data_IF_705819225981
#
_entry.id   IF_705819225981
#
_cell.length_a   1.000
_cell.length_b   1.000
_cell.length_c   1.000
_cell.angle_alpha   90.00
_cell.angle_beta   90.00
_cell.angle_gamma   90.00
#
_symmetry.space_group_name_H-M   'P 1'
#
loop_
_entity.id
_entity.type
_entity.pdbx_description
1 polymer ?
#
# COMPACT_ATOMS: atom_id res chain seq x y z
N UNK A 1 -43.25 12.08 24.90
CA UNK A 1 -42.06 12.89 24.23
C UNK A 1 -40.91 11.95 24.77
N UNK A 2 -41.03 10.79 24.18
CA UNK A 2 -40.27 10.43 22.74
C UNK A 2 -38.46 11.61 22.99
N UNK A 3 -38.32 12.06 23.93
CA UNK A 3 -36.99 12.70 23.46
C UNK A 3 -35.48 11.63 23.69
N UNK A 4 -35.78 10.52 24.89
CA UNK A 4 -34.68 9.37 24.81
C UNK A 4 -34.73 8.44 23.73
N UNK A 5 -35.26 8.24 22.89
CA UNK A 5 -35.09 7.91 21.51
C UNK A 5 -34.63 8.65 20.36
N UNK A 6 -35.23 10.04 20.62
CA UNK A 6 -34.98 10.74 19.67
C UNK A 6 -33.48 11.12 19.82
N UNK A 7 -32.88 11.36 20.75
CA UNK A 7 -31.07 11.46 21.29
C UNK A 7 -30.25 10.33 21.12
N UNK A 8 -31.04 9.12 21.29
CA UNK A 8 -30.06 7.37 21.12
C UNK A 8 -30.03 7.03 19.32
N UNK A 9 -31.21 7.73 18.86
CA UNK A 9 -31.38 7.37 17.46
C UNK A 9 -30.09 8.56 16.51
N UNK A 10 -30.04 10.04 17.42
CA UNK A 10 -29.71 10.99 16.97
C UNK A 10 -27.62 10.10 16.99
N UNK A 11 -27.45 9.71 18.00
CA UNK A 11 -26.31 9.22 18.70
C UNK A 11 -25.86 8.05 17.62
N UNK A 12 -26.62 7.61 16.92
CA UNK A 12 -26.40 6.26 16.10
C UNK A 12 -26.59 6.78 14.96
N UNK A 13 -26.97 7.97 14.37
CA UNK A 13 -26.70 7.97 12.90
C UNK A 13 -25.29 8.91 13.21
N UNK A 14 -25.00 9.34 14.35
CA UNK A 14 -23.84 10.57 14.03
C UNK A 14 -22.40 8.87 13.76
N UNK A 15 -23.23 8.08 14.53
CA UNK A 15 -21.98 6.68 14.43
C UNK A 15 -21.75 6.29 13.37
N UNK A 16 -22.92 5.95 12.28
CA UNK A 16 -22.92 5.82 11.20
C UNK A 16 -22.01 6.71 10.44
N UNK A 17 -22.82 7.70 10.43
CA UNK A 17 -21.91 8.52 9.65
C UNK A 17 -20.66 9.06 9.70
N UNK A 18 -19.64 8.77 11.17
CA UNK A 18 -18.58 8.52 11.86
C UNK A 18 -17.57 7.61 10.91
N UNK A 19 -18.45 6.22 10.44
CA UNK A 19 -17.75 5.20 9.91
C UNK A 19 -17.42 5.05 8.71
N UNK A 20 -17.78 6.34 7.79
CA UNK A 20 -17.83 6.41 6.52
C UNK A 20 -17.12 7.45 5.80
N UNK A 21 -16.18 7.84 6.49
CA UNK A 21 -14.62 8.89 6.03
C UNK A 21 -13.38 7.98 6.13
N UNK A 22 -13.23 7.59 6.27
CA UNK A 22 -11.39 7.32 5.27
C UNK A 22 -11.41 7.01 4.19
N UNK A 23 -11.56 8.10 3.48
CA UNK A 23 -11.59 8.49 2.10
C UNK A 23 -11.63 10.26 1.72
N UNK A 24 -11.19 10.55 2.50
CA UNK A 24 -10.32 12.42 2.08
C UNK A 24 -9.27 11.47 0.79
N UNK A 25 -9.71 11.45 -0.58
CA UNK A 25 -9.03 11.81 -1.63
C UNK A 25 -8.13 13.28 -1.41
N UNK A 26 -7.64 13.61 -0.63
CA UNK A 26 -6.48 14.22 -1.15
C UNK A 26 -5.44 13.35 -2.20
N UNK A 27 -5.03 13.77 -2.74
CA UNK A 27 -3.86 13.10 -3.76
C UNK A 27 -2.42 12.04 -3.08
N UNK A 28 -2.78 11.23 -2.71
CA UNK A 28 -2.37 10.47 -1.96
C UNK A 28 -1.17 10.46 -2.25
N UNK A 29 -0.10 9.29 -2.13
CA UNK A 29 1.52 9.11 -2.15
C UNK A 29 1.52 8.46 -3.63
N UNK A 30 0.37 7.76 -4.29
CA UNK A 30 -0.02 7.50 -5.51
C UNK A 30 -0.38 8.15 -6.28
N UNK A 31 -0.78 9.80 -5.97
CA UNK A 31 -1.62 10.37 -7.09
C UNK A 31 -3.69 10.21 -6.50
N UNK A 32 -3.60 9.95 -7.86
CA UNK A 32 -4.85 10.06 -7.94
C UNK A 32 -5.58 8.31 -7.61
N UNK A 33 -4.96 7.39 -7.25
CA UNK A 33 -4.77 6.00 -6.96
C UNK A 33 -4.58 5.78 -5.27
N UNK A 34 -5.48 5.31 -4.83
CA UNK A 34 -5.15 4.87 -3.14
C UNK A 34 -3.73 4.14 -3.18
N UNK A 35 -2.75 3.54 -2.39
CA UNK A 35 -2.19 2.95 -2.13
C UNK A 35 -2.64 2.20 -2.52
N UNK A 36 -3.73 1.15 -1.70
CA UNK A 36 -4.59 -0.03 -1.66
C UNK A 36 -4.71 -0.77 -2.85
N UNK A 37 -5.06 0.37 -3.49
CA UNK A 37 -5.29 -0.06 -5.10
C UNK A 37 -4.42 -0.50 -6.16
N UNK A 38 -2.96 0.47 -5.96
CA UNK A 38 -2.00 0.06 -6.66
C UNK A 38 -1.67 -1.15 -5.95
N UNK A 39 -1.58 -1.35 -4.84
CA UNK A 39 -0.75 -2.81 -4.22
C UNK A 39 -1.67 -3.82 -5.26
N UNK A 40 -2.54 -4.20 -5.26
CA UNK A 40 -3.54 -5.19 -6.69
C UNK A 40 -2.54 -5.56 -7.47
N UNK A 41 -1.77 -4.40 -7.86
CA UNK A 41 -0.46 -4.83 -9.64
C UNK A 41 0.49 -5.31 -8.82
N UNK A 42 0.83 -5.64 -7.50
CA UNK A 42 2.28 -6.43 -7.04
C UNK A 42 1.04 -8.04 -6.54
N UNK A 43 0.21 -8.14 -7.12
CA UNK A 43 -0.42 -9.62 -7.13
C UNK A 43 1.06 -10.87 -7.65
N UNK A 44 1.16 -9.96 -8.93
CA UNK A 44 2.32 -11.07 -9.56
C UNK A 44 3.98 -11.20 -8.82
N UNK A 45 3.68 -10.45 -7.44
CA UNK A 45 4.86 -10.09 -7.12
C UNK A 45 5.21 -10.94 -5.24
N UNK A 46 3.63 -11.46 -5.06
CA UNK A 46 3.33 -12.42 -3.76
C UNK A 46 4.40 -12.66 -3.23
N UNK A 47 4.96 -13.90 -3.85
CA UNK A 47 5.59 -15.17 -4.20
C UNK A 47 7.62 -14.47 -4.15
N UNK A 48 7.63 -13.44 -4.60
CA UNK A 48 8.85 -12.71 -4.31
C UNK A 48 8.80 -11.59 -3.46
N UNK A 49 7.76 -10.97 -2.32
CA UNK A 49 7.34 -10.23 -1.45
C UNK A 49 7.83 -11.15 -0.25
N UNK A 50 7.05 -12.63 -0.34
CA UNK A 50 6.96 -13.37 0.98
C UNK A 50 8.45 -14.00 1.29
N UNK A 51 8.88 -14.79 0.02
CA UNK A 51 10.48 -15.25 -0.14
C UNK A 51 11.43 -14.47 -0.28
N UNK A 52 12.45 -13.93 0.08
CA UNK A 52 13.45 -13.62 0.11
C UNK A 52 14.45 -14.26 -1.56
N UNK A 53 14.45 -15.62 -1.57
CA UNK A 53 15.31 -16.59 -2.38
C UNK A 53 14.37 -16.62 -3.79
N UNK A 54 13.10 -16.34 -3.83
CA UNK A 54 12.25 -16.17 -4.93
C UNK A 54 12.57 -15.57 -5.87
N UNK A 55 12.71 -15.92 -7.41
CA UNK A 55 12.84 -15.18 -8.63
C UNK A 55 11.52 -14.41 -8.60
N UNK A 56 11.50 -12.82 -8.86
CA UNK A 56 10.98 -12.23 -9.23
C UNK A 56 10.61 -12.41 -10.70
N UNK A 57 8.98 -12.58 -11.03
CA UNK A 57 8.93 -12.83 -12.46
C UNK A 57 8.97 -11.52 -12.97
N UNK A 58 8.73 -11.66 -14.25
CA UNK A 58 8.79 -10.20 -15.25
C UNK A 58 7.63 -9.28 -15.45
N UNK A 59 6.60 -9.96 -14.71
CA UNK A 59 5.21 -9.00 -14.55
C UNK A 59 5.36 -8.35 -12.80
N UNK A 60 5.94 -8.97 -12.30
CA UNK A 60 6.57 -8.46 -10.95
C UNK A 60 7.54 -7.45 -11.25
N UNK A 61 8.14 -7.40 -11.89
CA UNK A 61 9.65 -6.50 -11.99
C UNK A 61 8.76 -5.10 -12.90
N UNK A 62 8.34 -5.62 -14.02
CA UNK A 62 7.17 -4.81 -14.50
C UNK A 62 6.41 -3.40 -13.94
N UNK A 63 5.92 -4.24 -12.60
CA UNK A 63 4.71 -3.87 -12.34
C UNK A 63 5.50 -2.79 -11.11
N UNK A 64 6.65 -3.16 -10.37
CA UNK A 64 7.51 -2.59 -9.57
C UNK A 64 8.05 -1.43 -10.25
N UNK A 65 8.25 -1.76 -11.44
CA UNK A 65 9.10 -0.61 -12.12
C UNK A 65 7.88 0.78 -12.50
N UNK A 66 6.95 0.33 -12.43
CA UNK A 66 6.09 1.23 -12.69
C UNK A 66 5.83 2.11 -12.13
N UNK A 67 5.64 1.15 -10.57
CA UNK A 67 5.59 2.33 -9.30
C UNK A 67 6.54 3.09 -8.81
N UNK A 68 7.61 2.24 -8.77
CA UNK A 68 8.79 2.73 -8.53
C UNK A 68 9.67 3.93 -9.07
N UNK A 69 8.88 4.76 -9.83
CA UNK A 69 9.09 5.83 -10.98
C UNK A 69 9.01 7.07 -9.49
N UNK A 70 7.69 6.34 -8.69
CA UNK A 70 7.39 7.51 -7.45
C UNK A 70 7.59 6.70 -6.00
N UNK A 71 8.91 7.22 -5.72
CA UNK A 71 9.43 6.20 -4.60
C UNK A 71 8.49 6.48 -3.28
N UNK A 72 8.05 7.59 -2.98
CA UNK A 72 6.70 7.90 -2.01
C UNK A 72 5.48 6.50 -2.45
N UNK A 73 5.06 6.32 -3.63
CA UNK A 73 3.91 5.77 -3.91
C UNK A 73 4.32 4.12 -3.85
N UNK A 74 5.66 3.97 -4.15
CA UNK A 74 6.37 2.70 -3.78
C UNK A 74 5.97 2.13 -2.51
N UNK A 75 6.60 2.71 -1.90
CA UNK A 75 6.45 3.03 -0.18
C UNK A 75 4.98 2.75 0.59
N UNK A 76 4.24 3.82 0.28
CA UNK A 76 2.75 3.75 0.02
C UNK A 76 2.39 2.22 0.24
N UNK A 77 2.56 1.95 -0.84
CA UNK A 77 1.83 0.60 -1.69
C UNK A 77 2.59 -0.70 -0.69
N UNK A 78 3.97 -0.86 -0.24
CA UNK A 78 4.53 -2.03 0.43
C UNK A 78 3.82 -1.91 2.00
N UNK A 79 3.54 -0.76 2.38
CA UNK A 79 3.02 -0.62 3.64
C UNK A 79 1.51 -0.63 3.68
N UNK A 80 0.91 -0.48 2.27
CA UNK A 80 -0.54 -0.76 2.59
C UNK A 80 -1.32 -1.92 3.49
N UNK A 81 -2.52 -1.68 3.79
CA UNK A 81 -3.63 -2.93 4.21
C UNK A 81 -3.38 -4.05 2.96
N UNK A 82 -3.60 -3.58 1.84
CA UNK A 82 -3.67 -5.06 0.82
C UNK A 82 -2.58 -5.72 1.08
N UNK A 83 -1.87 -5.00 1.14
CA UNK A 83 0.13 -5.35 0.66
C UNK A 83 0.43 -6.56 1.91
N UNK A 84 0.18 -5.95 3.06
CA UNK A 84 0.05 -7.13 4.02
C UNK A 84 -0.85 -7.89 4.12
N UNK A 85 -2.01 -7.64 3.60
CA UNK A 85 -2.61 -9.26 3.95
C UNK A 85 -2.66 -9.70 2.64
N UNK A 86 -2.03 -9.30 1.41
CA UNK A 86 -1.54 -10.30 0.46
C UNK A 86 -0.35 -11.29 1.24
N UNK A 87 0.37 -11.01 2.40
CA UNK A 87 1.61 -11.26 2.88
C UNK A 87 2.80 -11.24 2.03
N UNK A 88 2.81 -9.46 1.81
CA UNK A 88 3.72 -9.03 1.55
C UNK A 88 4.26 -8.56 2.67
N UNK A 89 5.72 -9.00 2.62
CA UNK A 89 7.33 -8.82 3.55
C UNK A 89 7.87 -7.79 3.52
N UNK A 90 7.32 -6.77 4.15
CA UNK A 90 8.09 -5.23 3.78
C UNK A 90 9.50 -5.28 3.61
N UNK A 91 10.39 -6.03 4.66
CA UNK A 91 11.74 -6.52 4.49
C UNK A 91 12.26 -7.02 3.67
N UNK A 92 11.78 -8.20 3.19
CA UNK A 92 11.77 -9.02 1.96
C UNK A 92 11.11 -8.07 0.40
N UNK A 93 10.53 -7.42 0.76
CA UNK A 93 9.38 -6.31 -0.62
C UNK A 93 10.60 -5.31 -1.17
N UNK A 94 11.08 -5.04 -0.28
CA UNK A 94 12.40 -3.64 0.06
C UNK A 94 13.47 -4.33 -1.10
N UNK A 95 13.68 -5.91 -1.21
CA UNK A 95 14.85 -6.18 -1.56
C UNK A 95 14.29 -6.17 -3.68
N UNK A 96 13.12 -6.43 -3.29
CA UNK A 96 12.75 -6.51 -5.36
C UNK A 96 13.22 -5.75 -6.38
N UNK A 97 13.32 -4.18 -6.14
CA UNK A 97 14.12 -3.42 -7.26
C UNK A 97 15.06 -3.93 -7.20
N UNK A 98 16.45 -4.34 -6.51
CA UNK A 98 17.55 -4.77 -6.29
C UNK A 98 17.43 -6.11 -7.20
N UNK A 99 16.51 -7.54 -7.04
CA UNK A 99 16.33 -8.59 -7.50
C UNK A 99 16.02 -8.30 -8.86
N UNK A 100 14.94 -7.20 -9.73
CA UNK A 100 14.73 -6.67 -10.72
C UNK A 100 15.71 -6.44 -11.56
N UNK A 101 16.80 -6.15 -10.48
CA UNK A 101 17.52 -5.35 -11.38
C UNK A 101 17.57 -4.19 -11.86
N UNK A 102 16.98 -2.88 -11.44
CA UNK A 102 16.23 -1.81 -11.69
C UNK A 102 17.19 -0.75 -11.37
N UNK A 103 17.82 -0.33 -12.77
CA UNK A 103 18.97 0.76 -12.65
C UNK A 103 18.71 2.26 -12.15
N UNK A 104 17.67 2.33 -12.66
CA UNK A 104 16.58 3.77 -11.43
C UNK A 104 16.44 3.70 -10.28
N UNK A 105 16.65 2.77 -9.47
CA UNK A 105 16.21 2.52 -8.59
C UNK A 105 16.48 3.66 -7.12
N UNK A 106 15.35 4.20 -6.46
CA UNK A 106 15.92 4.82 -5.39
C UNK A 106 16.17 4.62 -4.22
N UNK A 107 17.95 4.14 -4.50
CA UNK A 107 18.65 3.76 -3.29
C UNK A 107 19.13 4.68 -2.35
N UNK A 108 18.58 3.88 -0.81
CA UNK A 108 18.38 5.32 0.41
C UNK A 108 17.06 5.58 0.47
N UNK A 109 16.12 5.61 -0.01
CA UNK A 109 15.11 6.24 0.09
C UNK A 109 14.45 5.38 1.52
N UNK A 110 13.94 6.41 2.29
CA UNK A 110 13.69 6.08 3.59
C UNK A 110 12.15 5.74 3.59
N UNK A 111 11.67 4.53 3.91
CA UNK A 111 10.06 3.86 3.93
C UNK A 111 9.52 3.91 5.27
N UNK A 112 9.29 4.26 6.07
CA UNK A 112 9.65 4.21 7.65
C UNK A 112 10.02 3.96 8.52
N UNK A 113 10.18 2.64 9.11
CA UNK A 113 12.10 2.00 9.07
C UNK A 113 12.91 1.03 8.42
N UNK A 114 11.87 1.04 6.58
CA UNK A 114 12.80 0.91 6.18
C UNK A 114 13.53 1.49 5.53
N UNK A 115 14.98 1.46 5.03
CA UNK A 115 15.54 2.11 3.73
C UNK A 115 15.85 0.79 2.58
N UNK A 116 15.31 1.66 1.14
CA UNK A 116 15.85 0.76 0.06
C UNK A 116 17.24 0.64 -0.41
N UNK A 117 17.54 -0.79 -0.59
CA UNK A 117 18.74 -0.87 -0.49
C UNK A 117 19.90 -0.60 -1.88
#
# INVERSE_FOLDING_TARGET
MTMRPLVVLGLVLVVAAGVALDGADGAGECGRASADRVALRLAPCISAADDPQSTPTSSCCSAVHAIGQSPSCLCAVMLSGTARAAGIKPEVAITIPKRCNMADRPVGYKCGDYTLP
#
